data_IF_276201379885
#
_entry.id   IF_276201379885
#
_cell.length_a   1.000
_cell.length_b   1.000
_cell.length_c   1.000
_cell.angle_alpha   90.00
_cell.angle_beta   90.00
_cell.angle_gamma   90.00
#
_symmetry.space_group_name_H-M   'P 1'
#
loop_
_entity.id
_entity.type
_entity.pdbx_description
1 polymer ?
#
# COMPACT_ATOMS: atom_id res chain seq x y z
N UNK A 1 2.53 -14.62 -16.13
CA UNK A 1 1.99 -15.79 -14.91
C UNK A 1 0.79 -15.33 -13.80
N UNK A 2 0.43 -16.45 -13.27
CA UNK A 2 -0.78 -16.23 -12.61
C UNK A 2 -0.86 -14.88 -11.70
N UNK A 3 -1.90 -14.26 -11.42
CA UNK A 3 -1.64 -13.47 -10.20
C UNK A 3 -2.61 -13.59 -9.37
N UNK A 4 -2.22 -13.75 -8.08
CA UNK A 4 -2.72 -13.70 -6.81
C UNK A 4 -3.31 -12.50 -6.08
N UNK A 5 -4.49 -12.69 -5.29
CA UNK A 5 -4.87 -11.47 -4.73
C UNK A 5 -4.41 -11.61 -3.14
N UNK A 6 -4.05 -11.00 -2.60
CA UNK A 6 -3.90 -10.99 -1.26
C UNK A 6 -4.62 -9.72 -0.32
N UNK A 7 -5.04 -9.78 1.17
CA UNK A 7 -5.80 -8.60 1.85
C UNK A 7 -4.32 -7.97 1.71
N UNK A 8 -4.62 -6.39 2.77
CA UNK A 8 -4.23 -5.41 2.98
C UNK A 8 -3.28 -6.26 4.24
N UNK A 9 -3.64 -6.68 5.08
CA UNK A 9 -3.19 -7.44 6.31
C UNK A 9 -2.26 -8.30 6.30
N UNK A 10 -2.22 -9.40 5.10
CA UNK A 10 -0.76 -10.04 4.40
C UNK A 10 -0.38 -9.59 3.95
N UNK A 11 -0.64 -8.37 2.88
CA UNK A 11 0.55 -7.14 2.56
C UNK A 11 1.62 -6.38 3.45
N UNK A 12 0.61 -6.26 4.35
CA UNK A 12 1.38 -5.22 5.78
C UNK A 12 2.68 -6.70 6.49
N UNK A 13 2.21 -7.89 6.21
CA UNK A 13 2.85 -8.80 6.79
C UNK A 13 4.16 -8.71 6.14
N UNK A 14 3.76 -9.30 4.66
CA UNK A 14 4.70 -9.42 3.72
C UNK A 14 6.10 -8.22 3.90
N UNK A 15 5.67 -6.88 3.87
CA UNK A 15 6.47 -5.78 4.07
C UNK A 15 7.15 -5.74 5.41
N UNK A 16 6.80 -6.14 6.21
CA UNK A 16 7.70 -6.20 7.81
C UNK A 16 8.60 -7.52 7.22
N UNK A 17 8.22 -8.79 6.82
CA UNK A 17 9.11 -9.66 6.57
C UNK A 17 9.92 -9.13 5.36
N UNK A 18 9.73 -8.21 4.55
CA UNK A 18 10.33 -7.80 3.78
C UNK A 18 12.01 -7.06 4.25
N UNK A 19 11.76 -6.25 5.39
CA UNK A 19 12.40 -5.49 6.09
C UNK A 19 13.29 -6.08 7.26
N UNK A 20 12.79 -7.13 7.33
CA UNK A 20 13.54 -8.33 8.30
C UNK A 20 14.34 -8.80 7.73
N UNK A 21 14.30 -9.45 6.35
CA UNK A 21 15.24 -9.81 5.25
C UNK A 21 15.99 -8.77 4.48
N UNK A 22 15.53 -7.92 4.83
CA UNK A 22 16.59 -6.96 3.99
C UNK A 22 17.55 -6.08 5.31
N UNK A 23 17.23 -6.02 6.62
CA UNK A 23 18.27 -5.78 7.57
C UNK A 23 19.42 -6.70 7.46
N UNK A 24 19.18 -8.27 7.59
CA UNK A 24 20.47 -9.22 7.48
C UNK A 24 21.31 -9.70 6.51
N UNK A 25 20.48 -9.44 5.12
CA UNK A 25 21.11 -9.86 3.69
C UNK A 25 21.50 -8.76 3.07
N UNK A 26 20.99 -7.92 2.70
CA UNK A 26 21.01 -6.56 1.87
C UNK A 26 21.88 -5.02 2.65
N UNK A 27 21.61 -5.21 3.61
CA UNK A 27 22.22 -4.31 4.57
C UNK A 27 21.15 -2.71 4.88
N UNK A 28 22.12 -1.62 5.21
CA UNK A 28 21.34 -0.25 5.41
C UNK A 28 20.38 0.39 4.46
N UNK A 29 21.28 0.01 2.88
CA UNK A 29 20.41 0.48 1.64
C UNK A 29 19.72 -0.47 0.63
N UNK A 30 19.25 -1.81 1.09
CA UNK A 30 19.10 -2.46 0.80
C UNK A 30 17.46 -3.16 0.68
N UNK A 31 16.62 -3.23 -0.19
CA UNK A 31 15.36 -3.84 -0.23
C UNK A 31 14.78 -5.17 -0.93
N UNK A 32 14.28 -5.93 -0.18
CA UNK A 32 13.77 -7.13 -0.46
C UNK A 32 12.60 -6.80 -1.48
N UNK A 33 12.40 -7.57 -2.95
CA UNK A 33 11.08 -7.36 -3.40
C UNK A 33 10.30 -8.16 -2.77
N UNK A 34 9.17 -8.47 -2.89
CA UNK A 34 8.14 -9.23 -2.29
C UNK A 34 8.10 -10.17 -3.14
N UNK A 35 8.68 -10.81 -4.27
CA UNK A 35 8.99 -11.67 -5.03
C UNK A 35 9.98 -12.26 -4.15
N UNK A 36 11.21 -12.29 -3.89
CA UNK A 36 11.88 -13.08 -2.82
C UNK A 36 11.41 -12.90 -1.55
N UNK A 37 10.88 -11.99 -0.96
CA UNK A 37 9.78 -12.44 0.33
C UNK A 37 9.11 -13.96 0.79
N UNK A 38 7.98 -13.59 -0.84
CA UNK A 38 7.36 -15.00 -0.56
C UNK A 38 8.68 -16.36 -1.29
N UNK A 39 9.43 -16.24 -1.99
CA UNK A 39 10.53 -17.64 -2.44
C UNK A 39 11.17 -18.48 -0.65
N UNK A 40 11.66 -16.61 -0.15
CA UNK A 40 12.13 -16.67 1.36
C UNK A 40 11.32 -17.98 1.93
N UNK A 41 9.48 -17.25 2.39
CA UNK A 41 8.12 -18.23 2.77
C UNK A 41 8.40 -19.95 2.38
N UNK A 42 8.46 -19.92 1.01
CA UNK A 42 8.40 -21.48 0.31
C UNK A 42 9.53 -22.32 0.98
N UNK A 43 10.76 -21.58 0.18
CA UNK A 43 12.13 -22.33 0.95
C UNK A 43 11.77 -22.58 2.36
N UNK A 44 11.67 -21.41 3.48
CA UNK A 44 11.61 -22.04 4.75
C UNK A 44 10.33 -23.47 4.85
N UNK A 45 9.10 -23.17 4.26
CA UNK A 45 7.90 -24.34 4.42
C UNK A 45 8.81 -25.40 3.87
N UNK A 46 9.02 -25.57 2.43
CA UNK A 46 9.78 -26.68 2.30
C UNK A 46 10.86 -27.15 3.54
N UNK A 47 11.55 -26.35 3.74
CA UNK A 47 12.16 -27.36 5.09
C UNK A 47 11.94 -27.75 5.98
N UNK A 48 10.49 -26.80 6.51
CA UNK A 48 9.59 -27.57 7.18
C UNK A 48 9.12 -28.61 7.10
N UNK A 49 8.92 -28.87 6.28
CA UNK A 49 8.44 -30.04 5.91
C UNK A 49 8.26 -31.82 6.83
N UNK A 50 9.74 -31.49 7.32
CA UNK A 50 10.17 -32.59 8.69
C UNK A 50 9.47 -31.87 9.71
N UNK A 51 9.19 -30.44 9.81
CA UNK A 51 8.60 -29.91 11.09
C UNK A 51 6.70 -30.23 11.46
N UNK A 52 6.80 -31.35 12.20
CA UNK A 52 5.14 -31.79 12.64
C UNK A 52 4.08 -30.23 13.07
N UNK A 53 3.01 -30.00 11.92
CA UNK A 53 2.22 -28.78 12.08
C UNK A 53 2.12 -28.43 13.31
N UNK A 54 1.61 -29.36 14.16
CA UNK A 54 1.48 -29.25 15.75
C UNK A 54 2.86 -28.50 16.58
N UNK A 55 3.55 -28.45 16.29
CA UNK A 55 5.04 -27.65 17.17
C UNK A 55 5.14 -25.83 16.57
N UNK A 56 4.79 -25.94 15.68
CA UNK A 56 4.20 -24.38 14.93
C UNK A 56 4.27 -23.17 16.26
N UNK A 57 3.93 -23.66 17.64
CA UNK A 57 3.72 -22.60 18.59
C UNK A 57 4.66 -22.87 19.28
N UNK A 58 5.60 -22.74 19.36
CA UNK A 58 6.79 -22.94 20.35
C UNK A 58 7.80 -21.79 20.26
N UNK A 59 7.91 -21.09 19.33
CA UNK A 59 9.25 -19.82 19.41
C UNK A 59 8.51 -18.43 19.65
N UNK A 60 8.35 -18.46 20.95
CA UNK A 60 7.65 -17.33 21.51
C UNK A 60 8.52 -17.62 22.71
N UNK A 61 9.91 -17.41 23.04
CA UNK A 61 10.82 -17.25 23.99
C UNK A 61 11.90 -16.56 23.52
N UNK A 62 11.90 -15.48 24.26
CA UNK A 62 12.33 -14.05 23.81
C UNK A 62 12.29 -12.89 25.26
N UNK A 63 11.98 -12.85 26.50
CA UNK A 63 12.38 -12.27 27.64
C UNK A 63 11.46 -10.46 27.38
N UNK A 64 10.55 -10.22 28.19
CA UNK A 64 11.01 -9.35 29.30
C UNK A 64 9.95 -8.76 30.08
N UNK A 65 10.16 -9.71 31.57
CA UNK A 65 8.90 -9.26 33.11
C UNK A 65 9.83 -8.45 33.62
N UNK A 66 9.16 -7.88 33.70
CA UNK A 66 8.84 -6.63 34.61
C UNK A 66 7.63 -6.75 35.46
N UNK A 67 7.64 -7.26 36.43
CA UNK A 67 6.40 -7.64 38.13
C UNK A 67 5.65 -6.18 38.45
N UNK A 68 4.49 -5.67 39.05
CA UNK A 68 4.42 -4.44 39.69
C UNK A 68 2.93 -4.53 40.22
N UNK A 69 2.30 -5.63 40.85
CA UNK A 69 0.65 -5.50 41.42
C UNK A 69 0.45 -3.96 41.26
N UNK A 70 -0.90 -3.31 40.97
CA UNK A 70 -1.97 -3.71 42.61
C UNK A 70 -3.32 -3.62 41.83
N UNK A 71 -4.28 -4.28 42.09
CA UNK A 71 -5.46 -3.84 42.05
C UNK A 71 -6.14 -3.41 43.39
N UNK A 72 -7.17 -2.35 43.58
CA UNK A 72 -7.91 -2.07 44.28
C UNK A 72 -9.41 -1.36 43.61
N UNK A 73 -10.75 -2.17 44.09
CA UNK A 73 -11.86 -1.58 44.64
C UNK A 73 -12.90 -0.22 43.47
N UNK A 74 -13.97 -1.01 43.70
CA UNK A 74 -14.94 -1.37 44.08
C UNK A 74 -16.28 -1.38 43.13
N UNK A 75 -17.18 -2.23 43.64
CA UNK A 75 -18.53 -2.28 43.76
C UNK A 75 -19.74 -0.91 43.70
N UNK A 76 -20.77 -1.74 43.06
CA UNK A 76 -22.17 -1.02 43.17
C UNK A 76 -22.61 0.50 42.55
N UNK A 77 -23.76 0.86 42.14
CA UNK A 77 -25.31 0.46 42.45
C UNK A 77 -26.20 0.43 40.79
N UNK A 78 -26.92 -0.13 40.99
CA UNK A 78 -27.69 0.03 40.11
C UNK A 78 -29.23 1.21 40.19
N UNK A 79 -29.94 1.43 39.22
CA UNK A 79 -31.49 2.11 39.06
C UNK A 79 -31.09 3.71 38.14
N UNK A 80 -31.94 3.72 36.80
CA UNK A 80 -33.30 3.54 36.87
C UNK A 80 -33.53 5.36 36.10
N UNK A 81 -34.99 5.37 35.71
CA UNK A 81 -35.27 6.63 35.23
C UNK A 81 -34.89 7.05 33.46
N UNK A 82 -35.60 7.05 32.50
CA UNK A 82 -37.03 7.01 32.64
C UNK A 82 -37.48 8.18 31.56
N UNK A 83 -38.75 7.84 30.31
CA UNK A 83 -39.30 8.53 29.71
C UNK A 83 -38.76 9.64 28.39
N UNK A 84 -39.14 9.23 27.08
CA UNK A 84 -39.58 9.79 26.42
C UNK A 84 -39.72 11.35 26.12
N UNK A 85 -38.60 11.89 24.61
CA UNK A 85 -39.87 12.30 23.75
C UNK A 85 -39.95 12.57 22.33
N UNK A 86 -40.92 12.54 21.49
CA UNK A 86 -41.07 12.27 20.04
C UNK A 86 -40.78 14.06 19.54
N UNK A 87 -40.53 13.23 18.05
CA UNK A 87 -39.78 14.32 17.01
C UNK A 87 -39.97 13.70 15.69
N UNK A 88 -41.65 13.48 15.02
CA UNK A 88 -41.36 13.35 13.56
C UNK A 88 -40.85 14.22 12.82
N UNK A 89 -39.85 14.02 11.64
CA UNK A 89 -39.77 14.95 10.48
C UNK A 89 -39.64 13.96 9.38
N UNK A 90 -40.93 13.75 8.62
CA UNK A 90 -40.88 13.38 7.38
C UNK A 90 -40.50 14.17 6.20
N UNK A 91 -39.29 14.08 5.15
CA UNK A 91 -38.37 15.09 4.77
C UNK A 91 -38.17 13.56 3.72
N UNK A 92 -39.09 12.99 2.75
CA UNK A 92 -38.49 12.36 1.06
C UNK A 92 -39.09 13.25 0.29
N UNK A 93 -38.16 13.88 -0.50
CA UNK A 93 -38.22 13.14 -1.58
C UNK A 93 -36.46 13.20 -2.83
N UNK A 94 -36.42 11.51 -2.45
CA UNK A 94 -35.28 11.80 -3.55
C UNK A 94 -34.03 11.90 -4.42
N UNK A 95 -32.97 12.12 -4.37
CA UNK A 95 -31.82 12.56 -5.41
C UNK A 95 -30.75 11.24 -5.62
N UNK A 96 -30.99 10.38 -6.55
CA UNK A 96 -30.02 9.92 -7.15
C UNK A 96 -28.64 10.22 -6.96
N UNK A 97 -27.67 9.72 -6.67
CA UNK A 97 -26.27 10.49 -6.75
C UNK A 97 -25.22 9.59 -5.60
N UNK A 98 -24.43 8.52 -6.32
CA UNK A 98 -23.65 8.02 -6.03
C UNK A 98 -22.24 8.53 -4.97
N UNK A 99 -21.37 7.84 -4.34
CA UNK A 99 -21.30 8.19 -3.21
C UNK A 99 -19.67 8.93 -3.03
N UNK A 100 -19.71 10.03 -2.03
CA UNK A 100 -18.31 10.06 -1.00
C UNK A 100 -17.02 9.67 -1.64
N UNK A 101 -16.09 11.12 -2.48
CA UNK A 101 -15.11 11.20 -2.45
C UNK A 101 -14.28 11.55 -0.94
N UNK A 102 -14.22 10.56 0.28
CA UNK A 102 -13.79 11.14 1.43
C UNK A 102 -12.24 10.13 1.56
N UNK A 103 -11.08 10.53 0.80
CA UNK A 103 -10.15 9.88 0.90
C UNK A 103 -9.18 10.93 2.03
N UNK A 104 -9.24 10.48 2.99
CA UNK A 104 -7.76 10.66 4.29
C UNK A 104 -6.86 10.63 3.61
N UNK A 105 -5.63 11.33 3.76
CA UNK A 105 -4.58 11.20 3.35
C UNK A 105 -3.05 10.80 4.09
N UNK A 106 -3.10 9.16 4.21
CA UNK A 106 -2.32 8.42 5.13
C UNK A 106 -1.63 7.52 4.42
N UNK A 107 -1.32 7.07 3.10
CA UNK A 107 -0.65 6.22 2.54
C UNK A 107 0.15 6.81 1.14
N UNK A 108 -0.38 7.71 0.25
CA UNK A 108 -0.53 8.21 -0.89
C UNK A 108 1.47 9.23 -1.42
N UNK A 109 2.20 9.03 -0.55
CA UNK A 109 3.50 9.98 -0.84
C UNK A 109 3.84 9.88 -2.33
N UNK A 110 3.92 8.39 -2.69
CA UNK A 110 4.40 7.72 -4.26
C UNK A 110 2.99 7.84 -5.05
N UNK A 111 1.74 7.66 -4.62
CA UNK A 111 0.49 7.35 -5.52
C UNK A 111 -0.02 8.81 -5.86
N UNK A 112 -0.09 9.71 -4.53
CA UNK A 112 -0.20 11.12 -4.99
C UNK A 112 0.83 11.58 -6.29
N UNK A 113 2.05 11.55 -5.86
CA UNK A 113 3.09 11.89 -6.85
C UNK A 113 3.01 11.12 -7.78
N UNK A 114 2.67 9.98 -7.98
CA UNK A 114 2.57 9.38 -9.37
C UNK A 114 1.00 9.59 -10.27
N UNK A 115 0.36 9.72 -9.07
CA UNK A 115 -1.12 10.26 -10.10
C UNK A 115 -0.99 11.96 -10.70
N UNK A 116 -0.21 12.58 -9.67
CA UNK A 116 0.13 14.12 -10.38
C UNK A 116 1.13 13.74 -11.01
N UNK A 117 1.91 12.61 -11.74
CA UNK A 117 2.83 12.50 -12.57
C UNK A 117 2.11 11.58 -13.94
N UNK A 118 1.00 11.14 -13.67
CA UNK A 118 -0.20 10.70 -14.38
C UNK A 118 -0.69 11.71 -15.38
N UNK A 119 -1.40 12.12 -14.31
CA UNK A 119 -1.77 13.39 -14.87
C UNK A 119 -1.28 14.17 -15.79
N UNK A 120 0.02 14.15 -15.77
CA UNK A 120 0.99 15.32 -16.74
C UNK A 120 1.65 14.37 -18.21
N UNK A 121 1.07 13.17 -18.04
CA UNK A 121 1.33 12.08 -18.85
C UNK A 121 0.20 12.56 -20.26
N UNK A 122 -0.79 12.30 -19.65
CA UNK A 122 -2.45 12.70 -20.10
C UNK A 122 -2.48 14.28 -20.49
N UNK A 123 -2.00 14.76 -19.93
CA UNK A 123 -2.38 16.18 -20.34
C UNK A 123 -0.98 16.47 -21.49
N UNK A 124 -0.19 15.95 -21.34
CA UNK A 124 0.32 15.93 -23.13
C UNK A 124 0.82 14.79 -23.84
N UNK A 125 -0.67 14.13 -24.04
CA UNK A 125 -0.49 12.96 -24.61
C UNK A 125 -0.54 13.50 -26.46
N UNK A 126 -0.84 14.41 -26.14
CA UNK A 126 -0.30 15.25 -27.95
C UNK A 126 1.50 15.47 -28.69
N UNK A 127 1.75 15.34 -26.97
CA UNK A 127 3.26 15.47 -27.24
C UNK A 127 4.04 14.21 -27.17
N UNK A 128 3.49 13.45 -27.00
CA UNK A 128 4.32 11.64 -26.94
C UNK A 128 3.37 10.93 -27.50
N UNK A 129 4.34 9.63 -27.83
CA UNK A 129 3.53 8.08 -28.34
C UNK A 129 4.02 6.99 -28.19
N UNK A 130 3.77 6.18 -28.66
CA UNK A 130 4.48 5.02 -29.19
C UNK A 130 5.64 4.76 -30.47
N UNK A 131 6.46 4.89 -30.23
CA UNK A 131 7.23 4.26 -31.58
C UNK A 131 7.37 2.94 -32.11
N UNK A 132 7.41 2.71 -33.30
CA UNK A 132 7.44 1.88 -33.68
C UNK A 132 9.31 1.63 -34.01
N UNK A 133 10.15 2.25 -33.25
CA UNK A 133 11.92 2.67 -33.00
C UNK A 133 12.40 1.36 -32.25
N UNK A 134 13.82 1.64 -31.87
CA UNK A 134 14.45 0.66 -31.17
C UNK A 134 13.92 0.78 -30.05
N UNK A 135 12.87 2.15 -29.85
CA UNK A 135 12.79 2.37 -28.14
C UNK A 135 11.45 2.75 -28.53
N UNK A 136 10.71 2.45 -27.24
CA UNK A 136 9.45 1.98 -27.23
C UNK A 136 8.39 3.41 -27.22
N UNK A 137 8.87 4.33 -26.95
CA UNK A 137 8.13 6.08 -26.66
C UNK A 137 9.37 6.75 -27.26
N UNK A 138 8.29 7.92 -28.06
CA UNK A 138 8.83 8.68 -28.24
C UNK A 138 8.29 10.06 -28.04
N UNK A 139 8.98 11.73 -28.07
CA UNK A 139 8.38 12.59 -27.23
C UNK A 139 8.51 13.31 -28.32
N UNK A 140 8.53 14.67 -28.30
CA UNK A 140 8.26 16.14 -29.02
C UNK A 140 8.77 16.92 -28.52
N UNK A 141 10.08 17.64 -28.47
CA UNK A 141 10.30 18.33 -27.69
C UNK A 141 9.58 20.00 -28.06
N UNK A 142 10.05 20.63 -27.54
CA UNK A 142 9.43 22.10 -28.03
C UNK A 142 10.05 22.89 -29.20
N UNK A 143 11.18 21.93 -28.73
CA UNK A 143 12.61 22.50 -29.74
C UNK A 143 12.75 21.79 -31.09
N UNK A 144 11.48 21.42 -31.24
CA UNK A 144 11.15 20.57 -32.44
C UNK A 144 11.90 19.28 -32.62
N UNK A 145 12.92 18.48 -31.55
CA UNK A 145 13.10 17.41 -31.88
C UNK A 145 12.34 16.40 -31.40
N UNK A 146 12.74 15.39 -31.53
CA UNK A 146 11.83 13.91 -31.32
C UNK A 146 12.57 13.11 -30.36
N UNK A 147 12.53 13.07 -28.97
CA UNK A 147 13.62 12.08 -28.42
C UNK A 147 13.02 10.91 -27.97
N UNK A 148 13.70 9.16 -28.41
CA UNK A 148 12.99 8.42 -28.16
C UNK A 148 13.73 7.90 -26.95
N UNK A 149 12.71 6.87 -26.28
CA UNK A 149 12.84 6.60 -24.68
C UNK A 149 11.93 5.10 -24.14
N UNK A 150 13.13 4.68 -23.47
CA UNK A 150 12.31 3.24 -23.49
C UNK A 150 11.00 2.44 -22.21
N UNK A 151 10.99 3.72 -21.12
CA UNK A 151 10.04 3.87 -20.13
C UNK A 151 9.22 4.99 -20.51
N UNK A 152 7.94 5.16 -19.75
CA UNK A 152 7.49 5.97 -19.69
C UNK A 152 7.51 7.12 -18.57
N UNK A 153 8.23 6.96 -17.31
CA UNK A 153 9.29 7.50 -16.40
C UNK A 153 10.25 8.47 -17.44
N UNK A 154 10.67 8.14 -18.46
CA UNK A 154 11.92 8.64 -18.88
C UNK A 154 10.85 9.99 -19.86
N UNK A 155 9.52 9.41 -20.63
CA UNK A 155 8.77 10.39 -21.22
C UNK A 155 8.91 11.60 -20.29
N UNK A 156 8.01 11.46 -18.90
CA UNK A 156 7.42 12.30 -18.49
C UNK A 156 8.76 12.87 -17.79
N UNK A 157 9.99 12.35 -17.51
CA UNK A 157 11.72 13.26 -17.17
C UNK A 157 11.36 14.35 -18.36
N UNK A 158 11.44 14.14 -19.56
CA UNK A 158 11.57 15.05 -20.57
C UNK A 158 10.85 15.81 -20.89
N UNK A 159 9.29 15.20 -20.49
CA UNK A 159 8.47 16.41 -20.44
C UNK A 159 8.39 17.26 -19.22
N UNK A 160 8.41 17.13 -18.16
CA UNK A 160 8.83 17.99 -17.38
C UNK A 160 9.89 18.88 -17.30
N UNK A 161 10.68 18.53 -17.79
CA UNK A 161 11.82 19.34 -18.30
C UNK A 161 12.06 20.67 -19.16
N UNK A 162 10.52 20.12 -20.18
CA UNK A 162 10.62 20.80 -21.30
C UNK A 162 9.59 21.83 -21.57
N UNK A 163 8.46 20.96 -20.79
CA UNK A 163 6.61 21.85 -20.89
C UNK A 163 6.09 22.47 -18.89
N UNK A 164 7.47 22.02 -18.42
CA UNK A 164 6.67 23.21 -17.07
C UNK A 164 6.76 25.07 -17.12
#
# INVERSE_FOLDING_TARGET
MPEIEITSEQEERLRALQEEIARDVVGKYGHVRPRDAVEYLLDRYEDDEEADPANAADDADGGDSVDGTEAATARVVDDDDGEAADGTTDGDPTTDGDPTTDGDPTTGGDDAMLNEMMSLLDTHDDKWGESDGDERYAVELPDGTTEQVRTKDDVKALLFKHYR
#
